data_IF_241022814057
#
_entry.id   IF_241022814057
#
_cell.length_a   1.000
_cell.length_b   1.000
_cell.length_c   1.000
_cell.angle_alpha   90.00
_cell.angle_beta   90.00
_cell.angle_gamma   90.00
#
_symmetry.space_group_name_H-M   'P 1'
#
loop_
_entity.id
_entity.type
_entity.pdbx_description
1 polymer ?
#
# COMPACT_ATOMS: atom_id res chain seq x y z
N UNK A 1 -2.82 48.42 -8.58
CA UNK A 1 -2.41 47.69 -9.15
C UNK A 1 -1.63 46.44 -7.75
N UNK A 2 -0.93 47.58 -6.63
CA UNK A 2 -1.04 46.30 -5.70
C UNK A 2 -1.63 45.65 -4.81
N UNK A 3 -2.91 45.65 -5.24
CA UNK A 3 -3.62 44.75 -4.67
C UNK A 3 -3.99 43.80 -5.67
N UNK A 4 -4.28 43.79 -6.97
CA UNK A 4 -3.79 43.22 -8.04
C UNK A 4 -2.61 42.23 -8.32
N UNK A 5 -1.62 42.44 -7.90
CA UNK A 5 -0.72 42.06 -7.70
C UNK A 5 -0.67 40.80 -6.52
N UNK A 6 -1.10 41.53 -5.19
CA UNK A 6 -1.14 40.84 -3.84
C UNK A 6 -2.71 39.73 -3.97
N UNK A 7 -3.31 39.59 -4.86
CA UNK A 7 -4.20 38.72 -5.56
C UNK A 7 -3.48 37.55 -6.28
N UNK A 8 -2.39 37.74 -7.22
CA UNK A 8 -1.83 37.12 -8.34
C UNK A 8 -0.60 36.21 -6.99
N UNK A 9 0.11 36.79 -6.31
CA UNK A 9 0.32 36.45 -4.85
C UNK A 9 0.36 35.53 -4.43
N UNK A 10 -0.96 36.04 -3.88
CA UNK A 10 -2.06 34.71 -3.24
C UNK A 10 -2.64 33.18 -3.47
N UNK A 11 -2.55 33.50 -5.20
CA UNK A 11 -2.90 32.16 -6.03
C UNK A 11 -1.66 31.69 -6.13
N UNK A 12 -0.42 31.94 -5.92
CA UNK A 12 0.66 31.22 -6.28
C UNK A 12 1.00 30.13 -4.93
N UNK A 13 0.50 30.54 -3.83
CA UNK A 13 0.76 30.11 -2.53
C UNK A 13 -0.48 28.93 -2.55
N UNK A 14 -1.65 28.78 -3.33
CA UNK A 14 -2.56 27.79 -3.23
C UNK A 14 -1.95 26.61 -4.27
N UNK A 15 -0.96 26.64 -4.88
CA UNK A 15 -0.30 25.24 -5.36
C UNK A 15 -0.22 24.01 -4.68
N UNK A 16 -1.04 23.30 -4.77
CA UNK A 16 -0.96 21.78 -3.74
C UNK A 16 0.24 21.40 -4.24
N UNK A 17 1.02 20.82 -3.32
CA UNK A 17 2.15 19.92 -3.56
C UNK A 17 1.43 18.57 -3.49
N UNK A 18 1.35 17.96 -4.64
CA UNK A 18 1.07 16.47 -4.32
C UNK A 18 2.19 15.72 -3.27
N UNK A 19 2.00 15.46 -2.51
CA UNK A 19 3.55 14.59 -1.29
C UNK A 19 2.94 13.19 -2.06
N UNK A 20 3.40 12.28 -2.95
CA UNK A 20 3.18 11.39 -3.66
C UNK A 20 4.02 10.34 -2.00
N UNK A 21 3.47 9.00 -1.87
CA UNK A 21 4.16 7.99 -1.17
C UNK A 21 5.00 7.73 -2.16
N UNK A 22 6.36 6.63 -1.58
CA UNK A 22 7.25 6.13 -2.54
C UNK A 22 6.34 4.45 -3.29
N UNK A 23 6.75 4.84 -4.52
CA UNK A 23 5.91 3.21 -5.05
C UNK A 23 6.16 1.43 -4.72
N UNK A 24 5.60 1.22 -4.88
CA UNK A 24 6.04 -0.32 -5.07
C UNK A 24 7.79 -0.67 -5.73
N UNK A 25 8.13 0.01 -6.45
CA UNK A 25 9.34 0.00 -7.52
C UNK A 25 10.16 0.09 -6.18
N UNK A 26 9.81 1.59 -5.01
CA UNK A 26 11.11 1.53 -4.10
C UNK A 26 11.50 0.11 -3.50
N UNK A 27 10.73 -1.04 -3.35
CA UNK A 27 10.81 -1.94 -2.39
C UNK A 27 11.80 -3.24 -3.04
N UNK A 28 11.71 -3.30 -4.53
CA UNK A 28 12.30 -4.09 -5.34
C UNK A 28 13.01 -3.75 -6.16
N UNK A 29 13.88 -4.73 -6.73
CA UNK A 29 14.67 -4.78 -7.54
C UNK A 29 13.77 -4.25 -9.47
N UNK A 30 14.33 -3.82 -10.17
CA UNK A 30 13.82 -3.89 -11.38
C UNK A 30 12.87 -4.78 -12.44
N UNK A 31 14.34 -6.13 -12.13
CA UNK A 31 14.10 -7.23 -12.58
C UNK A 31 13.27 -7.97 -11.69
N UNK A 32 12.56 -7.76 -10.94
CA UNK A 32 11.55 -8.84 -10.07
C UNK A 32 10.09 -8.76 -10.66
N UNK A 33 9.84 -10.52 -11.14
CA UNK A 33 8.98 -10.95 -11.95
C UNK A 33 7.81 -11.34 -10.65
N UNK A 34 7.28 -10.86 -10.31
CA UNK A 34 5.73 -11.82 -9.05
C UNK A 34 4.70 -12.57 -10.09
N UNK A 35 4.56 -13.71 -9.40
CA UNK A 35 3.81 -14.86 -9.56
C UNK A 35 1.97 -14.09 -9.55
N UNK A 36 1.48 -14.49 -11.22
CA UNK A 36 0.59 -13.46 -11.68
C UNK A 36 -0.92 -14.36 -11.28
N UNK A 37 -0.35 -15.55 -10.26
CA UNK A 37 -1.70 -16.34 -10.26
C UNK A 37 -1.79 -16.05 -8.83
N UNK A 38 -0.85 -15.12 -7.78
CA UNK A 38 -0.94 -14.85 -6.55
C UNK A 38 -1.60 -13.57 -6.37
N UNK A 39 -2.87 -13.11 -6.03
CA UNK A 39 -3.53 -11.82 -6.07
C UNK A 39 -2.69 -10.97 -5.16
N UNK A 40 -2.53 -9.59 -5.48
CA UNK A 40 -1.49 -8.34 -5.01
C UNK A 40 -2.71 -8.50 -3.11
N UNK A 41 -1.78 -7.41 -2.51
CA UNK A 41 -2.51 -7.11 -1.24
C UNK A 41 -3.79 -5.72 -1.58
N UNK A 42 -3.05 -5.62 -3.11
CA UNK A 42 -4.22 -4.44 -3.29
C UNK A 42 -5.95 -4.96 -3.32
N UNK A 43 -5.55 -6.13 -4.48
CA UNK A 43 -6.56 -6.64 -4.98
C UNK A 43 -7.33 -7.53 -3.68
N UNK A 44 -6.29 -8.54 -3.24
CA UNK A 44 -7.34 -8.95 -1.78
C UNK A 44 -7.68 -8.27 -1.15
N UNK A 45 -7.14 -7.19 -0.81
CA UNK A 45 -7.77 -6.02 0.32
C UNK A 45 -8.33 -5.15 -0.69
N UNK A 46 -9.24 -5.21 -1.61
CA UNK A 46 -9.45 -3.88 -2.29
C UNK A 46 -9.66 -2.40 -1.92
N UNK A 47 -8.59 -2.16 -1.79
CA UNK A 47 -7.89 -1.00 -1.42
C UNK A 47 -6.40 -0.58 -1.80
N UNK A 48 -5.48 0.46 -1.68
CA UNK A 48 -4.64 0.55 -2.58
C UNK A 48 -3.89 0.81 -0.48
N UNK A 49 -2.44 -0.15 -0.66
CA UNK A 49 -1.46 -0.07 0.22
C UNK A 49 -1.67 1.43 0.80
N UNK A 50 -1.11 1.68 2.35
CA UNK A 50 -1.19 3.06 2.82
C UNK A 50 -2.50 4.07 2.90
N UNK A 51 -3.78 3.29 2.47
CA UNK A 51 -5.05 4.23 2.27
C UNK A 51 -5.23 4.29 3.34
N UNK A 52 -5.50 3.14 4.42
CA UNK A 52 -6.34 3.15 6.01
C UNK A 52 -4.98 2.10 6.07
N UNK A 53 -5.41 2.09 7.42
CA UNK A 53 -4.76 0.91 8.59
C UNK A 53 -5.50 0.05 8.26
N UNK A 54 -5.21 -1.15 7.78
CA UNK A 54 -5.85 -2.59 7.58
C UNK A 54 -5.80 -3.86 8.79
N UNK A 55 -6.45 -4.09 8.84
CA UNK A 55 -7.12 -4.96 10.48
C UNK A 55 -6.12 -6.05 10.88
N UNK A 56 -5.42 -6.77 11.76
CA UNK A 56 -4.68 -7.31 11.83
C UNK A 56 -5.08 -8.92 11.22
N UNK A 57 -6.27 -9.31 11.19
CA UNK A 57 -7.11 -10.14 11.11
C UNK A 57 -7.30 -10.56 9.19
N UNK A 58 -7.38 -9.22 8.82
CA UNK A 58 -6.98 -9.42 7.15
C UNK A 58 -5.45 -9.39 6.82
N UNK A 59 -4.83 -9.09 7.51
CA UNK A 59 -3.51 -9.87 6.72
C UNK A 59 -3.29 -11.04 7.29
N UNK A 60 -3.32 -11.70 8.26
CA UNK A 60 -3.37 -12.93 8.36
C UNK A 60 -4.46 -13.43 7.20
N UNK A 61 -5.09 -13.01 6.74
CA UNK A 61 -6.12 -13.86 5.52
C UNK A 61 -5.53 -13.59 4.44
N UNK A 62 -4.83 -13.01 4.21
CA UNK A 62 -3.46 -12.57 3.08
C UNK A 62 -2.67 -13.35 2.81
N UNK A 63 -1.89 -13.88 4.69
CA UNK A 63 -1.02 -14.44 4.60
C UNK A 63 -0.99 -16.58 4.25
N UNK A 64 -2.94 -16.70 4.89
CA UNK A 64 -3.55 -17.86 4.89
C UNK A 64 -3.52 -17.67 3.32
N UNK A 65 -4.01 -17.14 2.36
CA UNK A 65 -4.17 -17.14 0.70
C UNK A 65 -2.55 -17.00 -0.05
N UNK A 66 -1.62 -16.56 0.73
CA UNK A 66 -0.08 -16.72 -0.02
C UNK A 66 0.03 -18.18 0.87
N UNK A 67 -0.37 -18.60 1.35
CA UNK A 67 0.57 -20.15 1.65
C UNK A 67 -0.33 -20.97 1.03
N UNK A 68 -1.83 -20.66 0.60
CA UNK A 68 -2.57 -21.75 -0.18
C UNK A 68 -1.74 -22.27 -1.67
N UNK A 69 -1.31 -20.62 -1.93
CA UNK A 69 -1.41 -20.26 -3.43
C UNK A 69 0.22 -20.52 -3.69
N UNK A 70 1.21 -20.12 -2.98
CA UNK A 70 2.88 -20.10 -3.13
C UNK A 70 3.51 -21.38 -2.41
N UNK A 71 4.40 -22.29 -3.66
CA UNK A 71 4.94 -22.89 -3.21
C UNK A 71 6.46 -22.71 -2.21
N UNK A 72 6.08 -21.37 -2.10
CA UNK A 72 7.22 -20.95 -1.23
C UNK A 72 7.22 -20.37 0.25
N UNK A 73 6.11 -20.15 0.83
CA UNK A 73 5.08 -19.95 1.81
C UNK A 73 4.63 -20.61 2.04
N UNK A 74 5.08 -21.17 3.51
CA UNK A 74 4.22 -21.42 4.35
C UNK A 74 3.96 -20.86 6.04
N UNK A 75 2.37 -21.38 6.48
CA UNK A 75 1.94 -20.84 7.49
C UNK A 75 2.10 -21.91 8.78
N UNK A 76 2.72 -21.79 9.80
CA UNK A 76 2.89 -22.19 10.57
C UNK A 76 2.57 -22.21 11.68
N UNK A 77 1.80 -22.94 12.78
CA UNK A 77 1.13 -22.39 13.99
C UNK A 77 1.90 -23.05 15.00
N UNK A 78 2.54 -22.05 15.76
CA UNK A 78 3.40 -22.37 16.87
C UNK A 78 2.62 -22.38 18.24
N UNK A 79 1.33 -22.19 18.03
CA UNK A 79 0.64 -22.52 19.31
C UNK A 79 -0.41 -21.59 19.67
N UNK A 80 -1.47 -21.62 20.30
CA UNK A 80 -2.71 -21.10 21.04
C UNK A 80 -2.44 -20.44 22.20
N UNK A 81 -3.36 -19.22 22.46
CA UNK A 81 -3.30 -18.28 23.93
C UNK A 81 -5.42 -18.54 23.81
N UNK A 82 -5.25 -18.58 25.02
CA UNK A 82 -6.97 -18.74 25.58
C UNK A 82 -6.81 -16.98 26.12
N UNK A 83 -7.72 -16.29 25.60
CA UNK A 83 -8.09 -14.91 25.97
C UNK A 83 -9.48 -15.09 26.85
#
# INVERSE_FOLDING_TARGET
>A
MKLLLSFFTASILFISLDIKAEGLEYYFPDDIRFDSEIPTPEEFLGYKIGSRVTEHSRINAYYEKLAELSDRAELIEIGKSHE
#
